data_IF_902118152305
#
_entry.id   IF_902118152305
#
_cell.length_a   1.000
_cell.length_b   1.000
_cell.length_c   1.000
_cell.angle_alpha   90.00
_cell.angle_beta   90.00
_cell.angle_gamma   90.00
#
_symmetry.space_group_name_H-M   'P 1'
#
loop_
_entity.id
_entity.type
_entity.pdbx_description
1 polymer ?
#
# COMPACT_ATOMS: atom_id res chain seq x y z
N UNK A 1 29.87 21.23 69.33
CA UNK A 1 31.51 20.42 69.28
C UNK A 1 31.99 19.79 67.76
N UNK A 2 32.72 20.75 66.71
CA UNK A 2 33.90 20.89 66.76
C UNK A 2 34.36 19.21 66.30
N UNK A 3 35.25 19.10 65.10
CA UNK A 3 36.37 19.93 64.15
C UNK A 3 36.46 19.32 62.98
N UNK A 4 36.81 20.84 62.15
CA UNK A 4 37.97 20.90 61.38
C UNK A 4 39.00 19.84 60.62
N UNK A 5 39.18 19.17 59.93
CA UNK A 5 40.27 19.24 59.57
C UNK A 5 40.67 19.36 58.24
N UNK A 6 41.31 20.26 57.34
CA UNK A 6 41.54 20.79 56.49
C UNK A 6 43.22 20.06 56.14
N UNK A 7 43.28 19.70 54.88
CA UNK A 7 44.69 19.65 53.86
C UNK A 7 44.81 19.00 52.45
N UNK A 8 44.72 20.30 52.17
CA UNK A 8 46.30 20.41 51.35
C UNK A 8 46.71 19.97 49.61
N UNK A 9 46.41 20.66 48.91
CA UNK A 9 47.11 20.85 47.96
C UNK A 9 48.00 20.03 47.52
N UNK A 10 47.84 19.37 45.63
CA UNK A 10 48.98 19.18 45.23
C UNK A 10 48.90 19.59 43.90
N UNK A 11 49.24 20.34 42.94
CA UNK A 11 49.52 20.69 41.54
C UNK A 11 50.35 19.69 41.26
N UNK A 12 49.83 19.25 39.88
CA UNK A 12 50.68 18.50 38.80
C UNK A 12 49.64 18.88 37.25
N UNK A 13 50.40 20.10 36.71
CA UNK A 13 50.29 19.98 35.57
C UNK A 13 51.20 19.45 34.22
N UNK A 14 50.50 18.51 33.67
CA UNK A 14 51.40 17.68 32.41
C UNK A 14 50.11 18.09 31.04
N UNK A 15 50.88 18.59 30.50
CA UNK A 15 51.49 19.20 29.20
C UNK A 15 50.45 18.02 28.04
N UNK A 16 49.79 18.65 27.29
CA UNK A 16 49.54 18.79 26.04
C UNK A 16 50.00 17.67 25.01
N UNK A 17 49.22 16.60 24.32
CA UNK A 17 49.58 16.41 23.06
C UNK A 17 48.36 15.93 22.14
N UNK A 18 47.93 16.91 21.42
CA UNK A 18 47.36 16.72 20.16
C UNK A 18 47.27 15.45 19.45
N UNK A 19 46.21 14.59 19.60
CA UNK A 19 46.03 13.74 18.17
C UNK A 19 44.63 14.43 17.34
N UNK A 20 44.99 14.86 16.53
CA UNK A 20 43.82 14.58 15.77
C UNK A 20 44.13 13.54 14.99
N UNK A 21 42.68 12.83 14.84
CA UNK A 21 42.81 11.59 14.33
C UNK A 21 40.96 11.93 13.88
N UNK A 22 40.99 12.16 12.38
CA UNK A 22 39.54 12.54 12.19
C UNK A 22 39.68 11.46 11.18
N UNK A 23 39.38 10.31 11.82
CA UNK A 23 39.01 9.33 11.20
C UNK A 23 37.46 9.56 10.87
N UNK A 24 37.39 10.25 10.01
CA UNK A 24 35.86 9.86 9.53
C UNK A 24 35.59 8.83 8.85
N UNK A 25 35.15 7.98 9.68
CA UNK A 25 34.89 6.47 9.12
C UNK A 25 33.56 6.04 8.91
N UNK A 26 33.31 6.78 7.41
CA UNK A 26 32.04 6.30 6.87
C UNK A 26 31.52 5.21 7.24
N UNK A 27 30.37 5.24 7.85
CA UNK A 27 29.70 4.03 8.72
C UNK A 27 29.17 2.95 6.98
N UNK A 28 29.69 1.75 7.11
CA UNK A 28 29.18 1.24 6.33
C UNK A 28 27.63 1.32 5.39
N UNK A 29 27.79 1.21 4.03
CA UNK A 29 26.17 1.93 4.01
C UNK A 29 25.31 0.47 4.48
N UNK A 30 24.01 0.79 5.25
CA UNK A 30 23.25 -0.17 6.12
C UNK A 30 22.78 -1.15 4.89
N UNK A 31 22.76 -2.25 5.96
CA UNK A 31 22.27 -3.48 4.80
C UNK A 31 21.20 -3.38 3.95
N UNK A 32 21.21 -2.73 2.31
CA UNK A 32 20.21 -2.99 1.70
C UNK A 32 18.72 -3.36 2.07
N UNK A 33 17.97 -2.23 2.48
CA UNK A 33 16.25 -2.64 2.73
C UNK A 33 16.04 -3.70 1.74
N UNK A 34 15.34 -4.55 2.20
CA UNK A 34 14.57 -5.33 0.75
C UNK A 34 13.51 -4.62 0.34
N UNK A 35 13.12 -3.27 0.04
CA UNK A 35 12.24 -2.63 -0.08
C UNK A 35 12.23 -2.97 -1.66
N UNK A 36 11.34 -3.86 -1.96
CA UNK A 36 10.71 -3.77 -3.52
C UNK A 36 11.00 -2.69 -4.61
N UNK A 37 11.83 -2.36 -5.41
CA UNK A 37 12.04 -0.98 -6.26
C UNK A 37 10.22 -0.68 -7.14
N UNK A 38 10.20 0.56 -7.13
CA UNK A 38 9.32 0.79 -7.23
C UNK A 38 9.29 0.15 -8.97
N UNK A 39 8.00 0.48 -9.26
CA UNK A 39 7.45 0.13 -10.89
C UNK A 39 8.35 1.29 -11.80
N UNK A 40 8.95 0.68 -13.29
CA UNK A 40 9.42 1.48 -14.03
C UNK A 40 8.24 1.49 -15.06
N UNK A 41 7.30 0.71 -15.62
CA UNK A 41 6.97 0.21 -16.51
C UNK A 41 5.57 -0.29 -16.27
N UNK A 42 4.34 -0.15 -17.01
CA UNK A 42 3.35 -0.89 -16.97
C UNK A 42 3.61 -2.67 -16.69
N UNK A 43 2.88 -3.22 -15.92
CA UNK A 43 2.84 -4.62 -16.26
C UNK A 43 2.21 -5.28 -17.00
N UNK A 44 2.32 -6.17 -17.45
CA UNK A 44 1.62 -6.93 -18.43
C UNK A 44 0.29 -7.09 -17.81
N UNK A 45 -0.83 -7.50 -18.54
CA UNK A 45 -2.12 -8.03 -18.22
C UNK A 45 -2.31 -9.25 -17.70
N UNK A 46 -2.60 -9.17 -16.09
CA UNK A 46 -2.98 -10.02 -15.54
C UNK A 46 -4.29 -11.16 -16.02
N UNK A 47 -4.01 -12.28 -15.46
CA UNK A 47 -5.21 -13.05 -15.29
C UNK A 47 -6.38 -12.75 -14.49
N UNK A 48 -7.39 -12.38 -15.34
CA UNK A 48 -9.06 -11.54 -14.43
C UNK A 48 -10.13 -13.06 -14.32
N UNK A 49 -10.71 -12.42 -13.75
CA UNK A 49 -11.88 -13.05 -12.73
C UNK A 49 -13.22 -12.36 -13.01
N UNK A 50 -14.51 -12.85 -13.64
CA UNK A 50 -15.53 -12.08 -13.56
C UNK A 50 -16.20 -11.94 -11.86
N UNK A 51 -16.11 -10.33 -11.73
CA UNK A 51 -16.99 -9.99 -10.83
C UNK A 51 -18.48 -9.82 -10.94
N UNK A 52 -19.06 -10.05 -10.20
CA UNK A 52 -20.89 -9.47 -9.99
C UNK A 52 -20.89 -8.55 -9.28
N UNK A 53 -21.54 -7.63 -9.21
CA UNK A 53 -21.75 -6.52 -8.54
C UNK A 53 -22.88 -5.78 -8.93
N UNK A 54 -24.03 -6.11 -8.34
CA UNK A 54 -25.80 -6.51 -8.53
C UNK A 54 -26.09 -6.57 -10.21
N UNK A 55 -26.35 -5.99 -10.95
CA UNK A 55 -26.57 -6.34 -12.37
C UNK A 55 -26.01 -6.31 -13.45
N UNK A 56 -24.46 -5.93 -12.67
CA UNK A 56 -23.59 -5.07 -13.24
C UNK A 56 -22.32 -6.54 -13.56
N UNK A 57 -21.63 -6.85 -14.52
CA UNK A 57 -20.68 -7.48 -14.38
C UNK A 57 -19.15 -6.88 -15.03
N UNK A 58 -18.06 -7.22 -14.32
CA UNK A 58 -16.47 -6.70 -14.94
C UNK A 58 -15.75 -7.82 -14.59
N UNK A 59 -15.16 -8.24 -15.78
CA UNK A 59 -13.63 -9.07 -15.55
C UNK A 59 -12.38 -8.14 -14.97
N UNK A 60 -12.19 -8.45 -14.11
CA UNK A 60 -11.00 -7.78 -13.19
C UNK A 60 -9.91 -8.48 -13.62
N UNK A 61 -8.91 -8.15 -13.88
CA UNK A 61 -6.96 -8.34 -13.19
C UNK A 61 -6.93 -8.91 -11.87
N UNK A 62 -6.07 -9.47 -12.08
CA UNK A 62 -6.34 -9.91 -10.18
C UNK A 62 -4.71 -9.58 -9.96
N UNK A 63 -4.87 -8.69 -8.88
CA UNK A 63 -3.18 -8.39 -8.25
C UNK A 63 -3.11 -9.00 -7.09
N UNK A 64 -2.33 -10.62 -7.20
CA UNK A 64 -2.03 -11.34 -6.24
C UNK A 64 -1.14 -11.27 -5.88
N UNK A 65 -0.24 -10.74 -6.05
CA UNK A 65 1.36 -10.92 -5.61
C UNK A 65 1.59 -9.69 -5.36
N UNK A 66 2.62 -9.25 -4.37
CA UNK A 66 2.98 -8.03 -3.82
C UNK A 66 3.82 -6.95 -4.82
N UNK A 67 4.09 -7.28 -6.01
CA UNK A 67 4.76 -6.94 -7.12
C UNK A 67 3.53 -6.71 -8.07
N UNK A 68 2.64 -7.49 -8.02
CA UNK A 68 1.22 -7.00 -8.97
C UNK A 68 0.54 -5.94 -8.34
N UNK A 69 0.03 -6.06 -6.69
CA UNK A 69 -0.41 -4.46 -5.96
C UNK A 69 0.52 -3.93 -6.04
N UNK A 70 1.83 -3.29 -5.98
CA UNK A 70 2.18 -2.14 -6.25
C UNK A 70 2.54 -1.62 -7.43
N UNK A 71 2.61 -2.33 -8.36
CA UNK A 71 2.14 -1.98 -9.77
C UNK A 71 0.92 -1.68 -9.92
N UNK A 72 -0.04 -1.86 -9.56
CA UNK A 72 -1.48 -1.84 -10.16
C UNK A 72 -1.43 -1.64 -11.06
N UNK A 73 -2.68 -0.17 -11.26
CA UNK A 73 -2.79 0.34 -12.89
C UNK A 73 -1.88 1.58 -13.48
N UNK A 74 -0.21 1.03 -12.58
CA UNK A 74 0.67 2.43 -13.21
C UNK A 74 1.33 2.77 -14.63
N UNK A 75 1.31 3.31 -14.76
CA UNK A 75 1.65 3.85 -16.16
C UNK A 75 0.85 3.17 -17.50
N UNK A 76 -0.51 2.58 -16.90
CA UNK A 76 -1.41 2.67 -18.43
C UNK A 76 -2.42 3.91 -18.92
N UNK A 77 -2.80 4.10 -20.01
CA UNK A 77 -3.12 4.86 -20.56
C UNK A 77 -4.42 4.25 -21.20
N UNK A 78 -5.39 5.21 -21.92
CA UNK A 78 -6.76 4.81 -21.92
C UNK A 78 -7.60 3.86 -21.64
N UNK A 79 -7.77 3.75 -20.87
CA UNK A 79 -8.84 3.00 -19.47
C UNK A 79 -10.03 2.98 -19.98
N UNK A 80 -10.64 1.94 -20.50
CA UNK A 80 -12.10 1.83 -21.00
C UNK A 80 -12.52 1.39 -20.08
N UNK A 81 -13.70 1.68 -19.73
CA UNK A 81 -14.97 1.46 -18.84
C UNK A 81 -15.19 -0.59 -18.36
N UNK A 82 -14.65 -0.83 -18.87
CA UNK A 82 -14.42 -2.93 -19.08
C UNK A 82 -13.18 -2.51 -18.31
N UNK A 83 -12.30 -1.99 -18.00
CA UNK A 83 -10.72 -1.31 -17.57
C UNK A 83 -10.34 -2.14 -15.60
N UNK A 84 -10.54 -2.73 -15.27
CA UNK A 84 -10.36 -3.27 -13.76
C UNK A 84 -9.24 -3.97 -13.25
N UNK A 85 -9.07 -3.64 -11.84
CA UNK A 85 -8.02 -4.95 -11.48
C UNK A 85 -8.65 -4.82 -9.95
N UNK A 86 -8.66 -5.81 -9.68
CA UNK A 86 -8.86 -6.47 -7.97
C UNK A 86 -7.62 -6.74 -7.62
N UNK A 87 -7.35 -6.27 -6.03
CA UNK A 87 -6.03 -6.48 -5.66
C UNK A 87 -6.88 -6.93 -3.93
N UNK A 88 -6.53 -8.62 -3.90
CA UNK A 88 -6.59 -9.38 -3.25
C UNK A 88 -5.57 -9.43 -2.12
N UNK A 89 -5.74 -8.91 -1.22
CA UNK A 89 -4.81 -8.81 0.36
C UNK A 89 -5.11 -10.12 0.92
N UNK A 90 -4.04 -10.60 1.51
CA UNK A 90 -3.61 -12.29 2.89
C UNK A 90 -4.50 -12.06 4.30
N UNK A 91 -4.68 -11.29 4.46
CA UNK A 91 -5.52 -10.51 6.04
C UNK A 91 -6.55 -8.93 5.86
N UNK A 92 -7.44 -9.22 6.18
CA UNK A 92 -7.93 -7.85 6.25
C UNK A 92 -6.24 -6.63 7.07
N UNK A 93 -6.52 -5.65 6.36
CA UNK A 93 -6.14 -4.58 6.64
C UNK A 93 -6.61 -2.92 6.86
N UNK A 94 -5.62 -2.20 7.11
CA UNK A 94 -5.99 -0.44 6.51
C UNK A 94 -5.55 -0.46 5.21
N UNK A 95 -6.49 -0.40 4.48
CA UNK A 95 -5.67 -0.05 2.80
C UNK A 95 -5.74 0.94 2.19
N UNK A 96 -4.53 1.68 1.82
CA UNK A 96 -3.74 2.99 1.38
C UNK A 96 -2.98 2.70 -0.14
N UNK A 97 -3.88 3.73 -0.80
CA UNK A 97 -3.95 3.53 -2.46
C UNK A 97 -2.91 5.58 -2.87
N UNK A 98 -2.37 4.86 -3.62
CA UNK A 98 -1.66 6.93 -4.12
C UNK A 98 -2.24 6.64 -5.59
N UNK A 99 -1.95 7.28 -6.34
CA UNK A 99 -2.22 7.57 -7.72
C UNK A 99 -0.26 7.95 -8.83
N UNK A 100 0.62 7.35 -7.75
CA UNK A 100 2.16 7.85 -8.34
C UNK A 100 2.23 7.04 -9.48
N UNK A 101 2.85 7.53 -10.60
CA UNK A 101 3.10 6.88 -12.07
C UNK A 101 1.53 6.41 -12.56
N UNK A 102 0.64 7.19 -12.56
CA UNK A 102 -0.60 6.72 -12.75
C UNK A 102 -1.45 7.86 -13.63
N UNK A 103 -1.57 8.14 -14.42
CA UNK A 103 -1.15 9.04 -15.60
C UNK A 103 -3.09 9.61 -16.15
N UNK A 104 -3.63 8.62 -15.28
CA UNK A 104 -5.04 8.88 -15.77
C UNK A 104 -5.65 8.56 -13.76
N UNK A 105 -7.34 9.28 -14.00
CA UNK A 105 -7.76 8.87 -12.55
C UNK A 105 -8.62 7.24 -12.40
N UNK A 106 -8.60 7.27 -11.75
CA UNK A 106 -9.59 6.37 -10.93
C UNK A 106 -10.66 6.24 -10.30
N UNK A 107 -11.53 5.08 -10.02
CA UNK A 107 -12.23 5.26 -8.62
C UNK A 107 -11.70 3.86 -8.18
N UNK A 108 -11.80 3.56 -6.79
CA UNK A 108 -11.73 2.19 -5.90
C UNK A 108 -12.74 1.87 -4.97
N UNK A 109 -13.11 0.76 -4.98
CA UNK A 109 -13.82 0.09 -3.81
C UNK A 109 -13.10 -0.43 -2.70
N UNK A 110 -13.60 -0.03 -1.72
CA UNK A 110 -12.71 -0.58 -0.42
C UNK A 110 -13.52 -1.75 0.05
N UNK A 111 -13.28 -3.16 0.61
CA UNK A 111 -13.90 -3.97 0.32
C UNK A 111 -13.67 -5.03 1.51
N UNK A 112 -14.80 -5.32 2.45
CA UNK A 112 -14.50 -6.60 3.55
C UNK A 112 -14.19 -7.70 3.10
N UNK A 113 -13.72 -8.47 4.25
CA UNK A 113 -13.55 -9.82 3.75
C UNK A 113 -15.01 -10.98 3.27
N UNK A 114 -16.12 -10.20 3.79
CA UNK A 114 -17.27 -10.55 3.14
C UNK A 114 -17.41 -10.28 1.76
N UNK A 115 -17.34 -9.25 1.00
CA UNK A 115 -16.93 -8.83 0.00
C UNK A 115 -18.30 -7.75 -0.14
N UNK A 116 -18.32 -6.78 0.85
CA UNK A 116 -19.58 -6.01 1.26
C UNK A 116 -18.00 -4.68 0.74
N UNK A 117 -18.74 -3.75 0.21
CA UNK A 117 -18.30 -2.38 -0.78
C UNK A 117 -18.28 -1.71 0.57
N UNK A 118 -17.31 -1.16 1.88
CA UNK A 118 -17.43 0.08 2.72
C UNK A 118 -17.40 1.50 2.21
N UNK A 119 -16.59 1.69 1.41
CA UNK A 119 -16.10 2.88 0.87
C UNK A 119 -15.74 2.96 -0.73
N UNK A 120 -16.31 4.04 -1.55
CA UNK A 120 -15.84 4.20 -2.71
C UNK A 120 -15.18 5.22 -2.90
N UNK A 121 -14.00 5.17 -3.47
CA UNK A 121 -13.37 7.00 -3.55
C UNK A 121 -12.52 7.19 -4.84
N UNK A 122 -12.66 8.45 -5.13
CA UNK A 122 -12.00 8.93 -6.37
C UNK A 122 -10.26 8.70 -5.87
N UNK A 123 -9.68 8.60 -6.97
CA UNK A 123 -8.59 8.53 -7.22
C UNK A 123 -7.73 9.72 -8.02
N UNK A 124 -7.12 10.48 -7.68
CA UNK A 124 -6.58 11.88 -8.87
C UNK A 124 -5.82 11.31 -9.12
N UNK A 125 -5.38 11.34 -10.80
CA UNK A 125 -4.12 11.50 -11.58
C UNK A 125 -2.81 12.07 -10.91
N UNK A 126 -1.52 10.72 -11.18
CA UNK A 126 -0.26 11.57 -10.16
C UNK A 126 -0.23 12.21 -9.02
N UNK A 127 -2.04 12.12 -8.32
CA UNK A 127 -1.39 12.09 -6.42
C UNK A 127 -1.00 11.37 -5.35
N UNK A 128 0.11 11.40 -5.26
CA UNK A 128 1.06 11.01 -4.30
C UNK A 128 0.49 10.99 -2.78
N UNK A 129 -0.46 11.49 -2.57
CA UNK A 129 -0.80 11.51 -1.51
C UNK A 129 -1.95 10.43 -1.49
N UNK A 130 -2.18 9.64 -0.43
CA UNK A 130 -2.36 8.55 -0.07
C UNK A 130 -3.62 8.85 0.25
N UNK A 131 -4.92 7.94 -0.15
CA UNK A 131 -6.28 7.75 0.06
C UNK A 131 -6.64 6.55 0.86
N UNK A 132 -6.47 7.16 2.14
CA UNK A 132 -6.31 5.65 3.70
C UNK A 132 -7.85 5.42 3.85
N UNK A 133 -7.76 3.92 4.16
CA UNK A 133 -8.94 3.66 4.68
C UNK A 133 -9.68 4.32 6.21
N UNK A 134 -10.60 4.22 5.70
CA UNK A 134 -11.31 4.43 7.40
C UNK A 134 -11.33 3.25 8.38
N UNK A 135 -11.00 2.08 8.17
CA UNK A 135 -11.11 0.84 8.97
C UNK A 135 -9.93 0.46 8.03
N UNK A 136 -9.57 -0.60 9.52
CA UNK A 136 -8.21 -1.62 9.04
C UNK A 136 -9.13 -3.02 8.34
N UNK A 137 -10.26 -2.81 8.17
CA UNK A 137 -11.00 -4.20 7.75
C UNK A 137 -11.06 -4.26 6.16
N UNK A 138 -10.63 -4.15 5.40
CA UNK A 138 -10.35 -4.09 3.98
C UNK A 138 -9.21 -5.22 3.72
N UNK A 139 -9.79 -6.08 2.96
CA UNK A 139 -9.14 -7.26 2.28
C UNK A 139 -9.32 -7.20 0.69
N UNK A 140 -10.09 -6.35 0.39
CA UNK A 140 -9.85 -6.16 -1.03
C UNK A 140 -10.19 -4.96 -1.60
N UNK A 141 -9.26 -4.48 -2.57
CA UNK A 141 -9.51 -3.32 -3.55
C UNK A 141 -10.27 -3.60 -4.85
N UNK A 142 -11.05 -2.95 -6.08
CA UNK A 142 -11.27 -2.62 -6.80
C UNK A 142 -11.40 -1.69 -7.24
N UNK A 143 -10.19 -1.45 -8.25
CA UNK A 143 -9.77 -0.14 -9.55
C UNK A 143 -10.52 -0.25 -10.19
N UNK A 144 -10.91 0.55 -10.80
CA UNK A 144 -12.33 0.94 -11.69
C UNK A 144 -12.24 2.51 -12.87
N UNK A 145 -12.44 2.69 -14.08
CA UNK A 145 -11.97 3.91 -14.72
C UNK A 145 -12.55 5.02 -14.14
N UNK A 146 -12.09 5.98 -13.81
CA UNK A 146 -13.16 7.05 -13.08
C UNK A 146 -14.57 7.27 -13.34
N UNK A 147 -14.87 7.54 -12.15
CA UNK A 147 -16.85 7.47 -12.36
C UNK A 147 -17.48 5.88 -12.50
N UNK A 148 -16.82 5.25 -12.62
CA UNK A 148 -17.62 3.94 -13.09
C UNK A 148 -18.51 3.47 -12.02
N UNK A 149 -18.45 3.43 -10.76
CA UNK A 149 -19.33 2.64 -9.75
C UNK A 149 -20.44 3.84 -9.81
N UNK A 150 -20.45 4.74 -9.96
CA UNK A 150 -21.95 5.77 -9.85
C UNK A 150 -21.90 5.89 -11.03
N UNK A 151 -21.80 5.42 -12.64
CA UNK A 151 -22.11 5.54 -13.64
C UNK A 151 -22.91 4.06 -13.60
N UNK A 152 -23.17 2.92 -13.18
CA UNK A 152 -23.13 1.76 -13.03
C UNK A 152 -24.18 1.68 -12.18
N UNK A 153 -24.24 2.53 -11.40
CA UNK A 153 -25.48 2.18 -9.82
C UNK A 153 -24.52 1.73 -8.72
N UNK A 154 -23.49 1.65 -8.48
CA UNK A 154 -22.88 0.48 -7.78
C UNK A 154 -22.44 1.40 -6.36
N UNK A 155 -22.86 0.83 -5.25
CA UNK A 155 -22.74 1.66 -4.17
C UNK A 155 -22.23 0.84 -3.13
N UNK A 156 -21.91 1.85 -2.15
CA UNK A 156 -21.99 1.05 -0.63
C UNK A 156 -22.66 0.39 0.05
N UNK A 157 -22.05 -1.05 0.67
CA UNK A 157 -22.91 -1.67 1.23
C UNK A 157 -23.76 -2.89 -0.08
N UNK A 158 -23.45 -3.05 -0.86
CA UNK A 158 -23.03 -4.11 -2.30
C UNK A 158 -22.20 -5.02 -1.76
N UNK A 159 -22.73 -6.48 -2.09
CA UNK A 159 -21.85 -7.30 -2.18
C UNK A 159 -21.52 -7.75 -3.61
N UNK A 160 -19.89 -7.72 -3.58
CA UNK A 160 -19.01 -8.40 -5.04
C UNK A 160 -19.14 -9.92 -4.78
N UNK A 161 -19.35 -10.89 -5.45
CA UNK A 161 -19.15 -12.57 -6.20
C UNK A 161 -18.56 -12.24 -7.47
N UNK A 162 -17.99 -13.68 -7.55
CA UNK A 162 -17.99 -14.50 -8.74
C UNK A 162 -18.45 -15.45 -9.05
N UNK A 163 -18.29 -16.24 -10.21
CA UNK A 163 -18.64 -17.61 -10.59
C UNK A 163 -18.39 -18.31 -9.70
N UNK A 164 -17.06 -18.59 -8.48
CA UNK A 164 -17.17 -19.78 -7.74
C UNK A 164 -17.34 -19.23 -6.50
N UNK A 165 -18.72 -17.81 -6.37
CA UNK A 165 -19.46 -18.04 -5.17
C UNK A 165 -18.58 -16.62 -4.41
N UNK A 166 -18.82 -16.33 -3.09
CA UNK A 166 -17.88 -15.18 -2.52
C UNK A 166 -16.38 -14.93 -3.18
N UNK A 167 -16.20 -13.92 -2.41
CA UNK A 167 -14.60 -13.45 -2.62
C UNK A 167 -13.65 -14.55 -1.49
N UNK A 168 -14.00 -14.45 -0.69
CA UNK A 168 -14.06 -15.74 0.30
C UNK A 168 -13.36 -16.76 -0.31
N UNK A 169 -14.61 -17.72 -0.80
CA UNK A 169 -14.77 -18.56 -1.45
C UNK A 169 -14.09 -18.48 -2.60
N UNK A 170 -13.65 -18.07 -3.42
CA UNK A 170 -12.55 -17.47 -4.50
C UNK A 170 -11.45 -17.91 -3.95
N UNK A 171 -10.99 -16.88 -3.51
CA UNK A 171 -9.51 -16.68 -2.96
C UNK A 171 -8.84 -17.43 -1.62
N UNK A 172 -10.11 -17.75 -0.57
CA UNK A 172 -9.11 -18.68 0.43
C UNK A 172 -9.86 -19.60 1.19
N UNK A 173 -10.53 -20.33 -0.13
CA UNK A 173 -11.30 -21.80 0.19
C UNK A 173 -10.28 -22.88 0.62
N UNK A 174 -8.54 -23.47 -0.29
CA UNK A 174 -7.99 -23.95 0.16
C UNK A 174 -7.09 -23.50 1.10
N UNK A 175 -7.48 -22.92 2.44
CA UNK A 175 -6.58 -22.32 3.53
C UNK A 175 -7.61 -23.57 4.79
N UNK A 176 -8.36 -24.08 4.53
CA UNK A 176 -8.60 -24.92 5.43
C UNK A 176 -8.34 -26.57 6.00
#
# INVERSE_FOLDING_TARGET
>A
MKRTNLLALLFAAALLAGCKNSHDAALPPSPLSNEMPLPTQAQPKLPTVKLYLGAETLDAEQALTEREQMTGMMFRTNIQDTDAMIFVFPRPMQASFWMKNCPESFSAAYIDPNGVILEIHHLEKNDTNAVVAATDNIQYVLETSDGWFQRHFVNTGMVIRTERGSLQQTYFSNQQ
#
